data_IF_238301321328
#
_entry.id   IF_238301321328
#
_cell.length_a   1.000
_cell.length_b   1.000
_cell.length_c   1.000
_cell.angle_alpha   90.00
_cell.angle_beta   90.00
_cell.angle_gamma   90.00
#
_symmetry.space_group_name_H-M   'P 1'
#
loop_
_entity.id
_entity.type
_entity.pdbx_description
1 polymer ?
#
# COMPACT_ATOMS: atom_id res chain seq x y z
N UNK A 1 -19.51 25.45 41.08
CA UNK A 1 -20.19 23.90 40.89
C UNK A 1 -20.57 24.24 38.89
N UNK A 2 -20.28 22.60 38.57
CA UNK A 2 -20.29 22.52 36.93
C UNK A 2 -21.96 22.03 36.47
N UNK A 3 -21.59 23.71 35.13
CA UNK A 3 -23.11 23.77 34.74
C UNK A 3 -23.20 23.14 33.29
N UNK A 4 -22.49 22.73 32.82
CA UNK A 4 -22.05 21.72 31.87
C UNK A 4 -21.33 20.73 31.67
N UNK A 5 -21.81 19.59 31.60
CA UNK A 5 -20.81 18.31 31.82
C UNK A 5 -21.06 17.55 30.04
N UNK A 6 -19.96 17.76 29.25
CA UNK A 6 -19.10 16.67 27.98
C UNK A 6 -18.85 15.69 28.42
N UNK A 7 -19.45 14.67 28.01
CA UNK A 7 -19.08 12.84 27.94
C UNK A 7 -18.20 12.63 27.14
N UNK A 8 -17.33 12.45 26.87
CA UNK A 8 -16.74 11.85 25.33
C UNK A 8 -16.19 10.57 25.60
N UNK A 9 -16.53 9.87 24.36
CA UNK A 9 -16.44 8.38 24.88
C UNK A 9 -15.17 8.28 23.94
N UNK A 10 -14.03 7.31 24.44
CA UNK A 10 -12.31 7.29 23.68
C UNK A 10 -12.65 6.85 22.25
N UNK A 11 -12.04 7.51 21.51
CA UNK A 11 -12.17 6.99 19.97
C UNK A 11 -11.23 5.40 19.37
N UNK A 12 -11.42 5.22 18.15
CA UNK A 12 -10.75 3.44 18.38
C UNK A 12 -9.87 3.39 18.32
N UNK A 13 -9.98 2.26 19.34
CA UNK A 13 -8.34 1.66 20.04
C UNK A 13 -7.94 0.45 19.44
N UNK A 14 -7.16 -0.19 19.50
CA UNK A 14 -6.01 -1.26 18.78
C UNK A 14 -6.92 -2.19 19.31
N UNK A 15 -6.72 -3.62 18.33
CA UNK A 15 -7.15 -5.05 18.64
C UNK A 15 -6.27 -5.20 20.00
N UNK A 16 -5.25 -4.98 20.40
CA UNK A 16 -4.50 -5.91 21.75
C UNK A 16 -3.18 -4.96 21.69
N UNK A 17 -3.22 -4.51 23.00
CA UNK A 17 -1.55 -3.59 23.20
C UNK A 17 0.06 -4.24 23.12
N UNK A 18 0.53 -3.83 22.81
CA UNK A 18 1.97 -4.62 22.85
C UNK A 18 1.99 -5.13 24.49
N UNK A 19 1.95 -4.75 25.59
CA UNK A 19 1.62 -5.41 26.39
C UNK A 19 0.67 -6.57 26.92
N UNK A 20 -0.01 -6.20 25.99
CA UNK A 20 -1.25 -7.33 26.88
C UNK A 20 -2.26 -7.34 26.96
N UNK A 21 -2.17 -5.96 28.10
CA UNK A 21 -3.00 -5.11 29.00
C UNK A 21 -4.02 -4.43 28.25
N UNK A 22 -5.17 -4.29 28.58
CA UNK A 22 -6.81 -3.87 27.71
C UNK A 22 -6.37 -2.11 28.25
N UNK A 23 -5.58 -1.69 29.19
CA UNK A 23 -5.42 -0.19 29.84
C UNK A 23 -4.12 -0.04 28.68
N UNK A 24 -3.43 -0.66 28.34
CA UNK A 24 -2.55 -0.04 27.43
C UNK A 24 -2.78 -0.05 26.12
N UNK A 25 -4.21 -0.37 25.48
CA UNK A 25 -4.19 -0.57 23.95
C UNK A 25 -4.53 1.22 23.70
N UNK A 26 -3.79 1.31 22.68
CA UNK A 26 -3.82 2.77 22.02
C UNK A 26 -4.79 2.77 21.30
N UNK A 27 -4.96 4.13 20.96
CA UNK A 27 -6.16 4.25 19.76
C UNK A 27 -5.38 4.06 18.36
N UNK A 28 -5.68 3.42 17.21
CA UNK A 28 -5.46 3.43 15.97
C UNK A 28 -5.17 4.43 15.48
N UNK A 29 -4.18 4.03 14.30
CA UNK A 29 -3.77 5.40 13.24
C UNK A 29 -4.86 6.17 12.94
N UNK A 30 -6.03 5.24 12.16
CA UNK A 30 -6.49 5.77 11.74
C UNK A 30 -7.82 6.36 13.11
N UNK A 31 -8.03 6.07 14.02
CA UNK A 31 -8.89 6.58 15.07
C UNK A 31 -8.50 7.54 15.41
N UNK A 32 -7.05 7.75 15.67
CA UNK A 32 -6.66 9.12 16.06
C UNK A 32 -6.71 10.01 15.06
N UNK A 33 -6.47 9.82 13.27
CA UNK A 33 -6.58 10.85 12.50
C UNK A 33 -8.04 11.05 12.47
N UNK A 34 -9.12 10.14 12.61
CA UNK A 34 -10.33 11.02 12.51
C UNK A 34 -10.67 11.65 13.62
N UNK A 35 -10.51 11.21 14.83
CA UNK A 35 -10.51 12.16 15.94
C UNK A 35 -9.87 14.15 15.77
N UNK A 36 -8.81 13.75 15.33
CA UNK A 36 -8.20 14.78 15.02
C UNK A 36 -8.68 15.80 14.09
N UNK A 37 -9.34 15.60 13.01
CA UNK A 37 -10.16 16.40 12.02
C UNK A 37 -11.91 16.55 12.43
N UNK A 38 -12.20 15.79 13.61
CA UNK A 38 -13.61 16.15 13.57
C UNK A 38 -13.84 17.29 15.02
N UNK A 39 -12.85 16.54 15.62
CA UNK A 39 -12.91 17.36 16.93
C UNK A 39 -12.75 19.34 16.90
N UNK A 40 -12.07 19.50 16.39
CA UNK A 40 -11.74 21.19 15.64
C UNK A 40 -13.46 22.11 15.88
N UNK A 41 -13.99 20.80 14.97
CA UNK A 41 -15.40 21.68 14.28
C UNK A 41 -16.57 21.28 15.76
N UNK A 42 -16.15 20.48 16.59
CA UNK A 42 -17.05 19.36 17.49
C UNK A 42 -16.61 20.48 18.32
N UNK A 43 -15.82 20.57 19.19
CA UNK A 43 -15.35 21.57 20.11
C UNK A 43 -15.16 23.00 20.59
N UNK A 44 -15.69 23.76 19.08
CA UNK A 44 -16.14 24.48 18.36
C UNK A 44 -17.74 25.00 19.20
N UNK A 45 -18.01 24.05 18.99
CA UNK A 45 -19.94 24.40 19.70
C UNK A 45 -20.35 24.53 21.19
N UNK A 46 -19.03 24.40 22.24
CA UNK A 46 -18.65 24.86 23.35
C UNK A 46 -18.88 26.16 23.65
N UNK A 47 -18.54 27.47 22.34
CA UNK A 47 -17.79 28.48 22.12
C UNK A 47 -16.78 28.80 22.42
N UNK A 48 -16.64 30.34 22.60
CA UNK A 48 -15.46 30.90 22.77
C UNK A 48 -15.30 30.98 24.48
N UNK A 49 -13.81 30.54 25.04
CA UNK A 49 -13.21 30.25 26.33
C UNK A 49 -14.34 30.06 27.47
N UNK A 50 -14.66 28.53 27.40
CA UNK A 50 -15.61 27.90 27.84
C UNK A 50 -14.95 27.52 29.35
N UNK A 51 -14.44 27.88 30.32
CA UNK A 51 -13.48 27.59 31.30
C UNK A 51 -13.66 26.27 31.95
N UNK A 52 -13.28 25.57 30.81
CA UNK A 52 -13.82 23.95 30.95
C UNK A 52 -12.36 23.08 31.80
N UNK A 53 -12.91 22.12 32.52
CA UNK A 53 -11.77 21.40 32.82
C UNK A 53 -11.81 20.22 31.93
N UNK A 54 -10.44 19.53 31.75
CA UNK A 54 -10.54 18.13 31.01
C UNK A 54 -10.18 16.98 31.74
N UNK A 55 -10.98 16.03 32.03
CA UNK A 55 -10.67 14.83 32.71
C UNK A 55 -10.67 14.15 31.52
N UNK A 56 -9.73 12.56 32.11
CA UNK A 56 -9.55 11.55 31.37
C UNK A 56 -9.52 10.46 32.47
N UNK A 57 -10.02 9.40 31.87
CA UNK A 57 -9.45 8.30 32.71
C UNK A 57 -8.33 7.47 32.30
N UNK A 58 -7.61 7.21 33.36
CA UNK A 58 -5.72 6.59 33.06
C UNK A 58 -5.85 5.56 31.88
N UNK A 59 -7.04 4.79 31.20
CA UNK A 59 -6.29 3.62 29.66
C UNK A 59 -6.12 5.07 29.01
N UNK A 60 -4.78 4.34 28.08
CA UNK A 60 -3.56 4.98 27.16
C UNK A 60 -4.96 5.36 26.06
N UNK A 61 -5.88 4.92 25.49
CA UNK A 61 -6.78 5.65 24.36
C UNK A 61 -7.16 6.51 24.65
N UNK A 62 -7.94 6.58 26.56
CA UNK A 62 -8.78 7.77 26.71
C UNK A 62 -7.60 8.92 26.99
N UNK A 63 -6.55 8.68 27.27
CA UNK A 63 -5.80 9.77 27.53
C UNK A 63 -5.48 9.93 25.71
N UNK A 64 -4.71 9.27 25.03
CA UNK A 64 -4.72 9.89 23.65
C UNK A 64 -6.03 10.64 22.77
N UNK A 65 -6.94 10.11 23.69
CA UNK A 65 -8.17 10.86 23.05
C UNK A 65 -8.20 12.39 23.78
N UNK A 66 -8.24 12.74 24.95
CA UNK A 66 -7.93 13.45 25.49
C UNK A 66 -7.02 14.64 25.12
N UNK A 67 -5.95 14.52 24.97
CA UNK A 67 -4.71 14.84 23.84
C UNK A 67 -5.41 15.92 22.46
N UNK A 68 -5.94 15.00 22.26
CA UNK A 68 -7.03 15.31 20.93
C UNK A 68 -7.65 16.32 21.16
N UNK A 69 -8.80 16.05 22.42
CA UNK A 69 -9.59 17.55 22.90
C UNK A 69 -8.71 18.74 23.43
N UNK A 70 -7.74 18.29 24.09
CA UNK A 70 -6.85 19.55 24.49
C UNK A 70 -6.52 20.35 23.66
N UNK A 71 -6.01 20.24 22.44
CA UNK A 71 -5.51 20.88 21.29
C UNK A 71 -6.53 21.46 20.73
N UNK A 72 -8.25 20.73 20.63
CA UNK A 72 -8.91 21.33 19.63
C UNK A 72 -9.70 22.10 20.60
N UNK A 73 -9.66 21.84 21.96
CA UNK A 73 -10.48 22.64 22.83
C UNK A 73 -9.61 24.12 22.99
N UNK A 74 -8.14 24.19 23.34
CA UNK A 74 -7.19 24.91 23.85
C UNK A 74 -7.08 24.63 25.25
N UNK A 75 -7.41 23.59 25.60
CA UNK A 75 -6.95 23.57 27.33
C UNK A 75 -5.66 22.61 27.34
N UNK A 76 -4.37 23.25 27.98
CA UNK A 76 -3.40 22.80 28.40
C UNK A 76 -3.64 21.42 29.58
N UNK A 77 -4.43 21.66 30.88
CA UNK A 77 -3.73 20.44 31.40
C UNK A 77 -5.48 19.31 31.19
N UNK A 78 -4.85 18.04 31.63
CA UNK A 78 -5.24 16.94 32.09
C UNK A 78 -5.04 16.08 32.85
N UNK A 79 -6.39 16.30 33.48
CA UNK A 79 -6.53 15.37 34.91
C UNK A 79 -7.18 14.09 34.85
N UNK A 80 -6.60 13.24 35.89
CA UNK A 80 -6.34 12.16 35.38
C UNK A 80 -7.74 11.30 36.71
N UNK A 81 -8.93 10.84 36.70
CA UNK A 81 -9.73 10.70 37.17
C UNK A 81 -9.99 9.04 37.27
N UNK A 82 -9.61 8.27 38.56
CA UNK A 82 -9.75 7.02 38.23
C UNK A 82 -11.23 6.57 38.51
N UNK A 83 -12.61 7.39 39.20
CA UNK A 83 -14.06 7.36 38.24
C UNK A 83 -14.38 6.72 37.55
N UNK A 84 -13.41 7.44 36.31
CA UNK A 84 -13.50 7.51 34.96
C UNK A 84 -13.44 6.15 34.45
N UNK A 85 -12.26 5.07 34.81
CA UNK A 85 -12.02 3.82 34.59
C UNK A 85 -12.74 2.91 35.21
N UNK A 86 -12.94 2.94 36.98
CA UNK A 86 -14.00 2.38 37.63
C UNK A 86 -14.86 2.19 37.35
N UNK A 87 -15.32 2.84 36.33
CA UNK A 87 -17.03 2.91 36.13
C UNK A 87 -17.68 3.05 37.31
N UNK A 88 -17.61 4.31 38.42
CA UNK A 88 -18.01 4.53 39.30
C UNK A 88 -18.86 5.70 39.63
N UNK A 89 -19.71 5.64 38.93
CA UNK A 89 -20.78 6.71 39.07
C UNK A 89 -20.85 7.49 40.20
N UNK A 90 -20.73 7.10 41.28
CA UNK A 90 -20.93 8.05 42.90
C UNK A 90 -20.14 8.62 42.84
N UNK A 91 -18.73 8.25 42.86
CA UNK A 91 -17.33 8.57 42.89
C UNK A 91 -17.41 10.19 41.95
N UNK A 92 -17.64 10.03 40.75
CA UNK A 92 -17.86 10.73 39.95
C UNK A 92 -18.34 11.66 39.93
N UNK A 93 -19.52 11.54 39.90
CA UNK A 93 -20.76 12.56 40.46
C UNK A 93 -20.00 13.52 41.86
N UNK A 94 -19.04 12.94 42.94
CA UNK A 94 -18.81 13.22 43.83
C UNK A 94 -17.52 14.69 43.54
N UNK A 95 -16.74 13.70 42.73
CA UNK A 95 -15.75 14.74 41.91
C UNK A 95 -16.34 16.07 41.20
N UNK A 96 -17.32 15.65 40.67
CA UNK A 96 -18.46 16.66 39.95
C UNK A 96 -18.30 18.11 40.62
N UNK A 97 -19.26 17.31 41.74
CA UNK A 97 -19.91 18.08 42.71
C UNK A 97 -18.62 19.15 42.93
N UNK A 98 -17.28 18.60 43.43
CA UNK A 98 -16.23 19.54 43.82
C UNK A 98 -15.92 20.14 43.16
N UNK A 99 -16.01 20.14 41.59
CA UNK A 99 -15.28 21.28 41.05
C UNK A 99 -15.34 22.64 40.94
N UNK A 100 -14.14 23.27 40.39
CA UNK A 100 -14.97 24.83 41.16
C UNK A 100 -14.66 25.27 39.64
N UNK A 101 -14.75 24.87 38.42
CA UNK A 101 -15.16 25.10 37.05
C UNK A 101 -16.58 25.19 36.17
N UNK A 102 -17.14 25.84 35.78
CA UNK A 102 -18.42 25.88 34.75
C UNK A 102 -18.65 24.85 33.78
N UNK A 103 -17.68 24.14 33.31
CA UNK A 103 -17.17 23.52 32.55
C UNK A 103 -16.39 22.11 32.72
N UNK A 104 -17.01 21.08 32.37
CA UNK A 104 -16.00 19.91 32.49
C UNK A 104 -15.97 19.03 31.27
N UNK A 105 -15.20 18.65 30.93
CA UNK A 105 -15.06 18.23 29.77
C UNK A 105 -14.50 16.15 30.37
N UNK A 106 -15.36 14.99 30.12
CA UNK A 106 -14.71 14.16 30.53
C UNK A 106 -14.76 12.81 29.57
N UNK A 107 -13.59 12.23 29.36
CA UNK A 107 -13.43 11.15 28.57
C UNK A 107 -13.36 9.73 29.05
N UNK A 108 -13.87 8.87 28.59
CA UNK A 108 -14.43 7.97 29.74
C UNK A 108 -14.77 6.48 28.65
N UNK A 109 -15.45 5.37 28.83
CA UNK A 109 -15.11 4.49 28.31
C UNK A 109 -16.92 3.83 28.17
N UNK A 110 -17.59 2.79 27.71
CA UNK A 110 -18.28 2.23 27.01
C UNK A 110 -18.41 1.23 28.28
N UNK A 111 -19.25 0.98 29.41
CA UNK A 111 -21.12 1.39 29.17
C UNK A 111 -20.99 2.79 30.41
N UNK A 112 -19.87 2.73 30.95
CA UNK A 112 -20.20 4.00 32.05
C UNK A 112 -20.62 5.46 31.14
N UNK A 113 -19.83 5.53 29.59
CA UNK A 113 -20.83 7.21 29.53
C UNK A 113 -22.10 7.27 28.74
N UNK A 114 -22.56 5.96 28.43
CA UNK A 114 -23.79 5.39 28.25
C UNK A 114 -24.80 5.75 29.29
N UNK A 115 -24.47 4.93 30.02
CA UNK A 115 -25.37 4.93 31.53
C UNK A 115 -25.25 6.08 32.21
N UNK A 116 -23.74 6.90 32.47
CA UNK A 116 -24.43 8.34 32.61
C UNK A 116 -25.04 9.71 31.89
N UNK A 117 -24.96 9.25 30.98
CA UNK A 117 -25.75 10.16 29.71
C UNK A 117 -27.31 10.01 29.84
N UNK A 118 -27.60 8.47 30.09
CA UNK A 118 -29.02 8.05 30.23
C UNK A 118 -29.60 8.55 31.58
N UNK A 119 -28.60 8.11 32.86
CA UNK A 119 -29.30 8.61 34.00
C UNK A 119 -29.16 10.32 34.04
N UNK A 120 -28.96 11.22 33.27
CA UNK A 120 -28.49 12.28 33.42
C UNK A 120 -30.23 13.13 32.60
N UNK A 121 -29.73 12.32 31.27
CA UNK A 121 -31.14 12.62 30.33
C UNK A 121 -32.12 11.98 29.98
N UNK A 122 -32.44 11.31 31.21
CA UNK A 122 -33.51 10.25 30.84
C UNK A 122 -33.19 9.03 29.81
N UNK A 123 -33.43 9.40 28.55
CA UNK A 123 -32.60 8.65 27.32
C UNK A 123 -31.67 9.23 26.43
N UNK A 124 -30.87 8.64 25.74
CA UNK A 124 -29.52 9.29 25.32
C UNK A 124 -29.47 8.07 24.35
N UNK A 125 -29.11 8.37 22.98
CA UNK A 125 -28.61 7.28 22.02
C UNK A 125 -27.14 6.99 22.30
N UNK A 126 -26.97 5.88 22.45
CA UNK A 126 -25.72 4.77 22.81
C UNK A 126 -24.14 5.95 22.39
N UNK A 127 -23.58 5.92 22.49
CA UNK A 127 -22.10 6.86 22.41
C UNK A 127 -20.93 6.02 21.78
N UNK A 128 -20.92 6.40 20.43
CA UNK A 128 -20.07 5.17 19.29
C UNK A 128 -19.03 6.08 19.71
N UNK A 129 -17.78 5.26 19.19
CA UNK A 129 -15.79 5.48 19.67
C UNK A 129 -15.80 6.88 19.22
N UNK A 130 -15.50 7.56 20.19
CA UNK A 130 -15.18 9.35 19.68
C UNK A 130 -16.40 10.11 20.11
N UNK A 131 -17.53 9.44 20.03
CA UNK A 131 -19.20 10.71 20.16
C UNK A 131 -18.83 11.23 21.66
N UNK A 132 -19.89 12.57 21.08
CA UNK A 132 -19.70 13.31 22.16
C UNK A 132 -20.78 13.92 22.75
N UNK A 133 -21.25 14.05 23.61
CA UNK A 133 -22.15 14.71 24.36
C UNK A 133 -21.97 15.72 25.19
N UNK A 134 -22.70 16.63 24.92
CA UNK A 134 -22.92 18.15 25.90
C UNK A 134 -24.53 17.98 26.78
N UNK A 135 -24.08 18.50 28.19
CA UNK A 135 -25.23 18.60 28.94
C UNK A 135 -25.23 19.60 29.72
N UNK A 136 -26.35 20.17 29.73
CA UNK A 136 -27.00 21.47 30.59
C UNK A 136 -27.45 21.31 32.36
N UNK A 137 -26.62 20.87 33.09
CA UNK A 137 -26.56 20.50 34.34
C UNK A 137 -27.90 22.01 35.47
N UNK A 138 -28.92 22.28 34.86
CA UNK A 138 -29.82 22.88 35.05
C UNK A 138 -30.21 22.46 36.27
N UNK A 139 -30.39 21.47 37.28
CA UNK A 139 -31.09 20.99 37.94
C UNK A 139 -30.33 20.46 39.12
N UNK A 140 -28.56 20.15 39.08
CA UNK A 140 -28.01 19.56 39.07
C UNK A 140 -27.94 18.12 38.90
N UNK A 141 -27.45 17.03 39.97
CA UNK A 141 -26.95 16.08 39.29
C UNK A 141 -27.96 15.22 39.31
N UNK A 142 -28.95 15.14 39.92
CA UNK A 142 -30.43 14.84 40.12
C UNK A 142 -31.71 13.95 38.88
N UNK A 143 -30.44 14.31 37.59
CA UNK A 143 -31.40 13.35 36.44
C UNK A 143 -32.46 14.60 35.83
N UNK A 144 -32.07 15.46 35.90
CA UNK A 144 -33.10 16.80 35.11
C UNK A 144 -31.99 17.48 33.82
N UNK A 145 -31.20 16.80 33.12
CA UNK A 145 -30.05 17.44 32.07
C UNK A 145 -30.73 17.74 31.32
N UNK A 146 -30.40 19.07 30.86
CA UNK A 146 -31.14 19.38 29.31
C UNK A 146 -29.79 19.25 28.05
N UNK A 147 -29.94 18.54 27.18
CA UNK A 147 -29.57 18.04 26.20
C UNK A 147 -28.92 19.39 25.38
N UNK A 148 -27.56 19.42 25.39
CA UNK A 148 -26.84 20.57 24.42
C UNK A 148 -26.74 20.72 23.20
N UNK A 149 -26.22 19.86 23.20
CA UNK A 149 -26.22 18.66 21.80
C UNK A 149 -24.88 17.25 21.59
N UNK A 150 -25.98 16.65 21.03
CA UNK A 150 -24.95 15.03 20.46
C UNK A 150 -24.20 15.31 19.30
N UNK A 151 -22.97 14.93 19.35
CA UNK A 151 -22.03 14.63 17.66
C UNK A 151 -21.90 13.22 17.84
N UNK A 152 -21.75 12.47 16.70
CA UNK A 152 -21.62 10.91 16.75
C UNK A 152 -20.05 11.05 16.40
N UNK A 153 -19.70 9.85 16.85
CA UNK A 153 -18.25 9.50 16.66
C UNK A 153 -17.51 9.68 15.07
N UNK A 154 -16.56 9.95 14.96
CA UNK A 154 -16.30 10.21 13.49
C UNK A 154 -16.25 8.46 12.50
N UNK A 155 -16.63 8.39 11.62
CA UNK A 155 -16.11 7.31 10.96
C UNK A 155 -14.65 7.00 10.51
N UNK A 156 -13.88 6.23 11.28
CA UNK A 156 -12.31 5.59 10.90
C UNK A 156 -11.87 5.14 9.78
N UNK A 157 -12.87 4.30 9.25
CA UNK A 157 -13.36 3.86 7.42
C UNK A 157 -12.28 3.55 6.58
N UNK A 158 -12.17 5.21 6.40
CA UNK A 158 -11.73 5.62 4.91
C UNK A 158 -10.23 6.12 5.47
N UNK A 159 -9.28 6.05 7.15
CA UNK A 159 -8.65 5.85 7.67
C UNK A 159 -7.65 4.95 7.77
N UNK A 160 -8.77 3.60 8.35
CA UNK A 160 -8.08 2.18 8.33
C UNK A 160 -7.67 1.82 6.70
N UNK A 161 -8.32 1.88 5.29
CA UNK A 161 -8.12 1.44 4.54
C UNK A 161 -6.76 2.07 4.07
N UNK A 162 -6.50 3.30 4.17
CA UNK A 162 -5.29 4.44 3.89
C UNK A 162 -4.73 3.27 4.85
N UNK A 163 -4.39 3.53 6.11
CA UNK A 163 -3.23 2.79 6.79
C UNK A 163 -3.02 1.28 6.71
N UNK A 164 -3.80 0.43 5.72
CA UNK A 164 -3.68 -1.36 5.21
C UNK A 164 -2.83 -0.79 4.32
N UNK A 165 -3.14 0.29 3.12
CA UNK A 165 -2.29 0.55 1.91
C UNK A 165 -0.44 1.09 2.54
N UNK A 166 -0.56 1.68 3.32
CA UNK A 166 0.60 2.58 3.89
C UNK A 166 1.42 1.10 4.58
N UNK A 167 0.75 0.51 5.19
CA UNK A 167 1.50 -1.03 5.88
C UNK A 167 2.21 -1.81 4.60
N UNK A 168 0.93 -1.96 3.38
CA UNK A 168 1.67 -3.07 2.49
C UNK A 168 3.04 -2.07 1.13
N UNK A 169 2.70 -1.06 1.62
CA UNK A 169 3.64 0.22 0.46
C UNK A 169 4.81 -0.26 1.58
N UNK A 170 4.70 0.22 3.23
CA UNK A 170 5.75 -0.24 3.26
C UNK A 170 6.43 -1.94 3.90
N UNK A 171 5.86 -2.80 3.43
CA UNK A 171 6.44 -4.27 3.61
C UNK A 171 7.04 -4.28 2.24
N UNK A 172 6.49 -3.59 1.01
CA UNK A 172 7.11 -4.03 -0.41
C UNK A 172 8.62 -3.04 -0.53
N UNK A 173 8.63 -1.99 0.34
CA UNK A 173 9.88 -1.55 0.54
C UNK A 173 10.81 -2.16 1.40
N UNK A 174 10.30 -2.68 2.55
CA UNK A 174 11.23 -3.56 3.20
C UNK A 174 11.77 -4.68 2.34
N UNK A 175 11.14 -5.23 1.62
CA UNK A 175 11.27 -6.34 0.68
C UNK A 175 12.22 -6.27 -0.04
N UNK A 176 12.03 -4.76 -0.67
CA UNK A 176 13.00 -4.37 -2.15
C UNK A 176 14.23 -4.02 -1.15
N UNK A 177 14.62 -3.58 -0.12
CA UNK A 177 15.81 -3.39 0.53
C UNK A 177 16.91 -4.85 0.93
N UNK A 178 15.41 -5.68 1.34
CA UNK A 178 16.26 -7.21 1.68
C UNK A 178 16.81 -7.55 0.04
N UNK A 179 16.22 -7.71 -0.63
CA UNK A 179 16.42 -8.16 -1.83
C UNK A 179 17.52 -7.58 -2.71
N UNK A 180 17.87 -6.02 -2.39
CA UNK A 180 18.88 -5.44 -2.78
C UNK A 180 20.09 -5.56 -1.94
N UNK A 181 20.01 -6.09 -0.49
CA UNK A 181 21.32 -6.19 0.10
C UNK A 181 21.83 -7.96 -0.16
N UNK A 182 20.42 -8.88 -0.65
CA UNK A 182 20.65 -10.28 -1.00
C UNK A 182 21.90 -10.55 -2.35
N UNK A 183 21.16 -9.52 -3.37
CA UNK A 183 21.80 -9.53 -4.21
C UNK A 183 23.53 -8.26 -4.30
N UNK A 184 23.35 -7.92 -2.92
CA UNK A 184 24.68 -7.31 -3.33
C UNK A 184 25.72 -8.37 -2.45
N UNK A 185 24.96 -8.97 -1.40
CA UNK A 185 26.10 -10.17 -0.99
C UNK A 185 26.41 -11.29 -2.31
N UNK A 186 25.37 -11.49 -2.93
CA UNK A 186 25.50 -12.32 -3.87
C UNK A 186 25.06 -12.45 -5.23
N UNK A 187 26.19 -11.27 -5.76
CA UNK A 187 25.68 -10.62 -7.29
C UNK A 187 26.11 -11.76 -8.86
N UNK A 188 26.98 -13.22 -8.08
CA UNK A 188 26.44 -14.09 -9.42
C UNK A 188 25.48 -14.85 -9.36
N UNK A 189 24.30 -14.50 -8.37
CA UNK A 189 23.14 -15.29 -8.34
C UNK A 189 22.38 -14.70 -9.61
N UNK A 190 21.57 -15.18 -10.35
CA UNK A 190 20.75 -15.11 -11.62
C UNK A 190 19.71 -14.72 -10.65
N UNK A 191 19.00 -15.40 -10.07
CA UNK A 191 18.02 -15.91 -9.22
C UNK A 191 18.01 -13.86 -8.22
N UNK A 192 18.66 -13.76 -7.63
CA UNK A 192 19.43 -12.67 -6.18
C UNK A 192 18.94 -11.19 -7.31
N UNK A 193 19.03 -11.19 -8.49
CA UNK A 193 19.07 -10.33 -9.70
C UNK A 193 17.44 -10.22 -10.09
N UNK A 194 16.64 -11.85 -10.40
CA UNK A 194 15.40 -11.46 -10.44
C UNK A 194 14.57 -11.24 -9.44
N UNK A 195 15.35 -11.45 -8.35
CA UNK A 195 13.83 -11.30 -7.18
C UNK A 195 14.31 -9.78 -6.57
N UNK A 196 15.40 -9.45 -6.86
CA UNK A 196 15.98 -7.68 -6.43
C UNK A 196 14.91 -6.90 -7.69
N UNK A 197 14.12 -7.48 -9.21
CA UNK A 197 14.00 -6.51 -10.22
C UNK A 197 12.74 -7.00 -10.02
N UNK A 198 11.97 -8.09 -9.45
CA UNK A 198 10.87 -8.15 -9.51
C UNK A 198 9.97 -7.28 -8.32
N UNK A 199 10.98 -7.17 -7.00
CA UNK A 199 10.78 -6.27 -6.17
C UNK A 199 10.49 -5.01 -6.57
N UNK A 200 11.73 -4.30 -7.36
CA UNK A 200 11.97 -3.02 -8.08
C UNK A 200 10.34 -2.65 -8.82
N UNK A 201 9.67 -3.78 -9.56
CA UNK A 201 8.38 -3.54 -10.29
C UNK A 201 7.57 -3.98 -9.61
N UNK A 202 7.47 -4.45 -8.51
CA UNK A 202 6.40 -4.49 -7.03
C UNK A 202 6.50 -2.84 -6.65
N UNK A 203 7.55 -2.38 -6.17
CA UNK A 203 6.87 -0.92 -5.01
C UNK A 203 6.44 0.24 -6.33
N UNK A 204 7.40 0.03 -7.93
CA UNK A 204 7.04 0.87 -8.91
C UNK A 204 5.16 1.05 -9.12
N UNK A 205 4.73 -0.54 -9.67
CA UNK A 205 3.55 -0.61 -9.69
C UNK A 205 2.54 0.17 -8.85
N UNK A 206 2.68 -0.30 -7.64
CA UNK A 206 2.08 0.27 -6.08
C UNK A 206 2.00 1.96 -6.18
N UNK A 207 3.20 2.64 -6.68
CA UNK A 207 3.49 4.12 -6.67
C UNK A 207 2.53 4.48 -8.14
N UNK A 208 2.40 3.80 -9.20
CA UNK A 208 1.79 3.98 -10.07
C UNK A 208 0.23 3.81 -10.04
N UNK A 209 0.08 3.02 -9.08
CA UNK A 209 -1.53 2.68 -8.88
C UNK A 209 -2.19 3.83 -7.77
N UNK A 210 -1.03 4.22 -7.06
CA UNK A 210 -1.48 5.17 -5.67
C UNK A 210 -1.37 6.33 -6.05
N UNK A 211 -0.84 6.82 -7.63
CA UNK A 211 -0.49 8.48 -7.95
C UNK A 211 -1.92 8.98 -8.04
N UNK A 212 -3.43 8.85 -7.93
CA UNK A 212 -4.15 9.54 -7.90
C UNK A 212 -4.19 10.40 -6.75
N UNK A 213 -3.92 9.34 -5.48
CA UNK A 213 -3.93 10.14 -3.77
C UNK A 213 -2.64 10.75 -3.50
N UNK A 214 -1.63 10.25 -3.73
CA UNK A 214 -0.28 10.77 -3.72
C UNK A 214 0.60 11.72 -4.12
N UNK A 215 1.01 12.83 -3.11
CA UNK A 215 1.31 13.78 -3.47
C UNK A 215 2.44 13.44 -4.40
N UNK A 216 2.41 14.73 -6.11
CA UNK A 216 3.04 14.31 -7.11
C UNK A 216 4.88 14.20 -6.87
N UNK A 217 5.06 15.12 -5.93
CA UNK A 217 6.62 15.42 -5.55
C UNK A 217 7.38 13.82 -5.01
N UNK A 218 6.77 13.21 -4.13
CA UNK A 218 6.57 12.11 -3.63
C UNK A 218 6.89 11.04 -4.51
N UNK A 219 5.88 10.88 -5.20
CA UNK A 219 5.38 9.72 -5.96
C UNK A 219 6.34 9.94 -7.48
N UNK A 220 6.53 10.70 -8.22
CA UNK A 220 7.33 11.29 -9.49
C UNK A 220 9.05 10.73 -8.69
N UNK A 221 9.52 11.14 -7.65
CA UNK A 221 10.62 10.97 -7.35
C UNK A 221 11.14 9.58 -6.74
N UNK A 222 10.32 8.53 -6.23
CA UNK A 222 10.57 7.45 -5.65
C UNK A 222 10.33 6.76 -7.02
N UNK A 223 9.32 6.85 -7.78
CA UNK A 223 9.37 6.39 -9.08
C UNK A 223 10.69 6.58 -9.37
N UNK A 224 10.78 7.26 -10.20
CA UNK A 224 12.41 7.34 -11.16
C UNK A 224 13.28 7.21 -10.32
N UNK A 225 13.69 7.14 -9.12
CA UNK A 225 14.85 5.98 -8.85
C UNK A 225 14.54 4.57 -8.96
N UNK A 226 13.83 4.02 -8.92
CA UNK A 226 13.07 2.62 -9.35
C UNK A 226 13.49 2.59 -10.39
N UNK A 227 12.93 3.11 -11.51
CA UNK A 227 13.16 3.21 -12.89
C UNK A 227 14.62 3.52 -13.82
N UNK A 228 15.19 4.15 -13.12
CA UNK A 228 16.59 3.92 -12.98
C UNK A 228 17.23 2.75 -12.75
N UNK A 229 17.24 2.14 -11.51
CA UNK A 229 17.68 0.98 -10.85
C UNK A 229 17.59 -0.28 -12.06
N UNK A 230 16.36 -0.46 -12.39
CA UNK A 230 15.48 -1.43 -13.25
C UNK A 230 15.98 -1.26 -15.12
N UNK A 231 16.34 0.15 -15.13
CA UNK A 231 17.32 0.44 -16.31
C UNK A 231 18.72 -0.12 -16.20
N UNK A 232 19.22 0.29 -15.25
CA UNK A 232 20.62 0.18 -14.84
C UNK A 232 20.94 -1.39 -15.06
N UNK A 233 19.62 -2.52 -14.00
CA UNK A 233 19.88 -3.67 -14.10
C UNK A 233 19.03 -4.75 -15.40
N UNK A 234 18.77 -3.68 -16.46
CA UNK A 234 17.86 -4.50 -17.80
C UNK A 234 18.70 -5.06 -18.38
N UNK A 235 20.07 -5.06 -18.49
CA UNK A 235 21.17 -5.69 -19.58
C UNK A 235 21.51 -6.99 -19.01
N UNK A 236 21.55 -6.92 -17.21
CA UNK A 236 22.43 -7.85 -17.20
C UNK A 236 21.15 -8.93 -16.75
N UNK A 237 20.11 -8.48 -16.60
CA UNK A 237 18.92 -9.94 -16.69
C UNK A 237 18.34 -10.43 -18.22
N UNK A 238 19.28 -9.18 -18.71
CA UNK A 238 18.72 -10.06 -20.33
C UNK A 238 19.92 -10.88 -20.46
N UNK A 239 21.35 -10.85 -20.26
CA UNK A 239 21.93 -11.71 -20.41
C UNK A 239 21.71 -12.78 -19.24
N UNK A 240 21.30 -13.09 -18.31
CA UNK A 240 20.56 -14.06 -17.40
C UNK A 240 19.67 -15.04 -17.97
N UNK A 241 18.55 -14.44 -19.04
CA UNK A 241 17.80 -14.96 -19.86
C UNK A 241 18.34 -15.57 -21.06
N UNK A 242 19.55 -14.79 -21.65
CA UNK A 242 20.05 -15.61 -23.14
C UNK A 242 21.33 -17.20 -22.38
N UNK A 243 21.70 -16.63 -21.23
CA UNK A 243 22.87 -18.05 -20.71
C UNK A 243 21.75 -18.67 -20.70
N UNK A 244 20.64 -18.73 -19.86
CA UNK A 244 19.68 -19.64 -19.64
C UNK A 244 19.38 -20.75 -21.09
N UNK A 245 18.78 -19.77 -21.99
CA UNK A 245 18.74 -20.44 -23.81
C UNK A 245 19.86 -20.96 -23.99
N UNK A 246 20.94 -20.42 -23.65
CA UNK A 246 22.08 -21.07 -24.16
C UNK A 246 22.67 -22.60 -23.27
N UNK A 247 22.60 -22.73 -22.83
CA UNK A 247 22.15 -23.67 -21.82
C UNK A 247 21.87 -24.53 -22.26
N UNK A 248 20.41 -24.58 -22.49
CA UNK A 248 19.45 -25.04 -22.68
C UNK A 248 19.43 -26.06 -24.27
N UNK A 249 20.16 -24.88 -25.08
CA UNK A 249 20.73 -25.63 -26.40
C UNK A 249 21.76 -26.36 -26.28
N UNK A 250 22.59 -26.28 -25.50
CA UNK A 250 23.81 -27.06 -25.37
C UNK A 250 23.41 -28.02 -24.88
N UNK A 251 22.38 -28.44 -24.16
CA UNK A 251 21.62 -29.98 -23.29
C UNK A 251 20.88 -30.49 -24.31
N UNK A 252 20.03 -29.61 -25.42
CA UNK A 252 19.63 -30.13 -26.46
C UNK A 252 20.62 -30.55 -27.37
N UNK A 253 21.30 -30.20 -27.65
CA UNK A 253 22.54 -30.32 -28.91
C UNK A 253 22.48 -29.38 -30.13
N UNK A 254 21.43 -28.68 -30.16
CA UNK A 254 21.30 -27.68 -30.91
C UNK A 254 22.69 -26.66 -31.09
N UNK A 255 23.32 -26.45 -30.04
CA UNK A 255 24.80 -25.96 -30.27
C UNK A 255 25.61 -27.03 -29.88
N UNK A 256 26.38 -27.29 -30.70
CA UNK A 256 27.72 -28.55 -30.32
C UNK A 256 28.24 -28.95 -28.85
N UNK A 257 28.97 -29.30 -28.69
CA UNK A 257 29.29 -30.09 -27.11
C UNK A 257 30.23 -28.99 -26.88
N UNK A 258 31.23 -28.36 -27.93
CA UNK A 258 32.23 -27.69 -27.55
C UNK A 258 31.81 -26.42 -27.83
N UNK A 259 31.09 -26.23 -28.04
CA UNK A 259 30.48 -24.22 -28.28
C UNK A 259 31.46 -23.66 -26.81
N UNK A 260 31.84 -22.68 -27.15
CA UNK A 260 32.52 -21.23 -26.45
C UNK A 260 31.87 -20.12 -26.38
N UNK A 261 30.79 -20.49 -26.65
CA UNK A 261 29.34 -19.35 -26.63
C UNK A 261 29.01 -19.25 -24.73
N UNK A 262 29.04 -20.29 -23.88
CA UNK A 262 28.59 -20.43 -22.65
C UNK A 262 29.27 -19.72 -22.10
N UNK A 263 30.51 -19.91 -22.30
CA UNK A 263 31.78 -18.86 -21.43
C UNK A 263 32.07 -17.65 -22.21
N UNK A 264 31.62 -17.26 -23.03
CA UNK A 264 31.18 -15.76 -23.81
C UNK A 264 30.30 -15.35 -23.20
N UNK A 265 29.32 -15.68 -22.76
CA UNK A 265 27.82 -15.15 -22.39
C UNK A 265 28.06 -14.68 -20.77
N UNK A 266 29.01 -16.15 -20.12
CA UNK A 266 29.11 -16.02 -18.95
C UNK A 266 29.80 -14.55 -18.46
N UNK A 267 31.03 -14.53 -19.32
CA UNK A 267 31.83 -13.30 -19.05
C UNK A 267 31.61 -12.03 -19.43
N UNK A 268 30.85 -12.21 -20.49
CA UNK A 268 30.19 -10.49 -20.82
C UNK A 268 29.20 -10.00 -19.67
N UNK A 269 28.27 -11.64 -19.41
CA UNK A 269 27.55 -11.29 -17.77
C UNK A 269 28.28 -10.72 -16.32
N UNK A 270 29.67 -11.20 -16.67
CA UNK A 270 30.53 -10.82 -15.42
C UNK A 270 30.50 -9.46 -15.40
N UNK A 271 30.87 -8.73 -16.28
CA UNK A 271 31.53 -7.20 -17.02
C UNK A 271 30.42 -6.65 -16.39
N UNK A 272 29.04 -7.04 -16.95
CA UNK A 272 27.97 -5.89 -17.15
C UNK A 272 27.38 -6.19 -14.78
N UNK A 273 27.79 -7.20 -14.48
CA UNK A 273 27.42 -7.33 -13.45
C UNK A 273 28.40 -6.28 -12.18
N UNK A 274 29.32 -6.48 -12.75
CA UNK A 274 30.73 -5.53 -12.12
C UNK A 274 30.69 -4.08 -12.35
N UNK A 275 29.75 -3.18 -13.11
CA UNK A 275 29.39 -2.40 -13.70
C UNK A 275 28.10 -1.21 -12.82
N UNK A 276 26.95 -2.75 -12.48
CA UNK A 276 25.97 -2.84 -11.52
C UNK A 276 25.95 -2.42 -10.36
N UNK A 277 27.20 -3.34 -9.67
CA UNK A 277 27.49 -2.96 -8.59
C UNK A 277 28.43 -1.84 -8.15
N UNK A 278 29.23 -1.40 -9.24
CA UNK A 278 29.67 -0.17 -9.19
C UNK A 278 28.68 1.33 -9.10
N UNK A 279 27.56 1.29 -10.05
CA UNK A 279 26.29 1.64 -9.85
C UNK A 279 25.61 1.86 -8.49
N UNK A 280 25.60 0.58 -7.80
CA UNK A 280 24.39 0.48 -6.79
C UNK A 280 25.71 0.92 -5.39
N UNK A 281 26.69 0.50 -5.75
CA UNK A 281 27.46 1.11 -4.44
C UNK A 281 28.58 2.71 -4.24
N UNK A 282 27.63 3.01 -5.05
CA UNK A 282 27.95 4.26 -5.44
C UNK A 282 27.28 5.09 -4.31
N UNK A 283 28.04 6.40 -3.28
CA UNK A 283 27.20 6.79 -1.73
C UNK A 283 25.54 7.19 -2.45
N UNK A 284 25.88 7.89 -3.86
CA UNK A 284 24.51 8.29 -4.34
C UNK A 284 23.36 7.70 -4.35
N UNK A 285 23.69 6.10 -5.04
CA UNK A 285 22.28 5.70 -5.47
C UNK A 285 22.31 4.88 -4.36
N UNK A 286 22.97 4.54 -3.13
CA UNK A 286 23.04 3.63 -2.02
C UNK A 286 22.10 4.45 -1.22
N UNK A 287 22.41 6.17 -0.65
CA UNK A 287 21.24 6.91 -0.09
C UNK A 287 20.05 7.21 -1.09
N UNK A 288 19.78 7.05 -2.08
CA UNK A 288 18.72 7.46 -2.95
C UNK A 288 18.08 6.31 -2.50
N UNK A 289 18.59 5.00 -2.54
CA UNK A 289 17.57 3.92 -2.25
C UNK A 289 17.11 3.60 -0.77
N UNK A 290 17.99 3.90 0.19
CA UNK A 290 17.62 4.33 1.88
C UNK A 290 16.90 5.17 1.99
N UNK A 291 17.00 6.40 1.60
CA UNK A 291 16.08 7.65 1.60
C UNK A 291 14.86 7.22 0.74
N UNK A 292 14.36 6.61 -0.54
CA UNK A 292 12.96 6.19 -0.24
C UNK A 292 12.60 4.98 0.21
N UNK A 293 13.49 4.09 0.48
CA UNK A 293 12.79 3.09 1.77
C UNK A 293 12.35 3.78 3.18
N UNK A 294 13.14 4.44 3.59
CA UNK A 294 13.01 5.40 4.81
C UNK A 294 11.43 6.11 4.76
N UNK A 295 11.05 6.46 3.50
CA UNK A 295 10.28 7.51 3.47
C UNK A 295 8.92 7.20 2.54
N UNK A 296 8.81 5.99 2.59
CA UNK A 296 7.52 5.28 2.11
C UNK A 296 6.97 4.31 3.09
N UNK A 297 8.06 3.96 4.01
CA UNK A 297 7.94 3.44 5.30
C UNK A 297 7.62 4.08 6.11
N UNK A 298 7.11 5.30 6.65
CA UNK A 298 7.35 6.09 7.87
C UNK A 298 6.33 7.41 7.73
N UNK A 299 6.71 8.00 6.20
CA UNK A 299 6.18 9.33 5.48
C UNK A 299 5.32 9.37 4.39
N UNK A 300 4.42 8.23 3.82
CA UNK A 300 3.71 8.29 2.28
C UNK A 300 3.01 9.34 2.83
N UNK A 301 3.11 9.98 1.87
CA UNK A 301 2.61 11.74 1.75
C UNK A 301 1.42 11.90 1.01
N UNK A 302 0.44 11.63 1.73
CA UNK A 302 -0.65 11.58 0.53
C UNK A 302 -1.12 13.34 0.34
N UNK A 303 -2.18 13.55 -0.77
CA UNK A 303 -3.02 14.80 -0.60
C UNK A 303 -3.81 15.29 0.35
N UNK A 304 -3.80 16.91 0.46
CA UNK A 304 -4.45 17.53 1.59
C UNK A 304 -5.84 16.66 1.41
N UNK A 305 -6.42 16.57 0.60
CA UNK A 305 -8.14 16.11 0.17
C UNK A 305 -8.28 14.29 1.09
N UNK A 306 -7.03 13.61 1.20
CA UNK A 306 -6.49 12.53 1.15
C UNK A 306 -7.01 12.13 2.46
N UNK A 307 -5.83 13.59 3.19
CA UNK A 307 -5.83 13.56 4.52
C UNK A 307 -6.63 13.76 5.21
N UNK A 308 -7.73 14.75 4.47
CA UNK A 308 -8.87 15.59 5.42
C UNK A 308 -10.13 14.77 5.40
N UNK A 309 -10.28 13.68 4.16
CA UNK A 309 -11.22 12.76 4.06
C UNK A 309 -11.18 11.14 4.00
N UNK A 310 -10.27 10.93 4.13
CA UNK A 310 -9.58 9.53 4.02
C UNK A 310 -9.89 8.98 2.46
N UNK A 311 -9.88 7.75 2.25
CA UNK A 311 -10.05 7.28 1.01
C UNK A 311 -10.54 5.94 1.15
N UNK A 312 -11.49 5.65 0.75
CA UNK A 312 -12.45 4.37 1.15
C UNK A 312 -11.91 3.18 -0.14
N UNK A 313 -12.65 1.91 0.75
CA UNK A 313 -12.33 0.76 -0.56
C UNK A 313 -12.64 0.71 -1.83
N UNK A 314 -13.89 1.34 -1.63
CA UNK A 314 -14.80 1.50 -3.00
C UNK A 314 -14.07 2.24 -4.23
N UNK A 315 -13.21 3.51 -3.45
CA UNK A 315 -12.18 4.31 -4.17
C UNK A 315 -11.36 3.65 -4.88
N UNK A 316 -10.38 2.67 -3.92
CA UNK A 316 -9.62 1.94 -4.84
C UNK A 316 -10.27 0.38 -5.59
N UNK A 317 -10.99 0.03 -5.24
CA UNK A 317 -12.39 -0.68 -6.12
C UNK A 317 -12.38 -0.36 -7.30
N UNK A 318 -12.93 0.99 -7.46
CA UNK A 318 -13.76 1.10 -8.82
C UNK A 318 -12.10 2.04 -9.04
N UNK A 319 -10.75 2.72 -8.59
CA UNK A 319 -9.77 2.33 -9.22
C UNK A 319 -8.95 1.45 -10.14
N UNK A 320 -8.94 0.09 -9.08
CA UNK A 320 -8.51 -1.15 -9.76
C UNK A 320 -9.82 -1.51 -10.75
N UNK A 321 -10.89 -1.64 -11.14
CA UNK A 321 -11.88 -2.16 -12.22
C UNK A 321 -11.45 -1.15 -13.31
N UNK A 322 -11.12 0.03 -13.22
CA UNK A 322 -11.01 0.85 -14.31
C UNK A 322 -9.72 0.75 -14.58
N UNK A 323 -8.33 0.56 -14.13
CA UNK A 323 -7.33 0.40 -14.54
C UNK A 323 -7.40 -1.43 -15.92
N UNK A 324 -8.09 -2.33 -15.14
CA UNK A 324 -8.00 -3.53 -15.34
C UNK A 324 -9.08 -3.86 -16.53
N UNK A 325 -10.22 -2.68 -16.74
CA UNK A 325 -10.86 -2.94 -18.10
C UNK A 325 -10.01 -2.43 -18.68
N UNK A 326 -9.00 -1.14 -19.05
CA UNK A 326 -8.14 -0.56 -20.05
C UNK A 326 -7.08 -1.51 -20.30
N UNK A 327 -6.48 -2.50 -19.52
CA UNK A 327 -5.73 -3.65 -19.45
C UNK A 327 -6.13 -4.75 -20.52
N UNK A 328 -7.55 -4.96 -20.16
CA UNK A 328 -8.09 -5.91 -20.84
C UNK A 328 -8.79 -5.73 -22.23
N UNK A 329 -9.13 -4.29 -22.32
CA UNK A 329 -9.20 -3.80 -23.44
C UNK A 329 -8.09 -4.08 -24.75
N UNK A 330 -7.31 -3.62 -23.70
CA UNK A 330 -5.60 -3.69 -24.53
C UNK A 330 -5.03 -5.26 -25.07
N UNK A 331 -5.46 -5.87 -23.94
CA UNK A 331 -5.50 -7.22 -24.99
C UNK A 331 -6.55 -7.69 -25.56
N UNK A 332 -7.82 -7.37 -25.88
CA UNK A 332 -8.57 -8.15 -26.66
C UNK A 332 -8.42 -7.87 -27.92
N UNK A 333 -7.33 -6.91 -28.43
CA UNK A 333 -6.90 -6.35 -29.53
C UNK A 333 -5.46 -6.46 -30.05
N UNK A 334 -4.51 -6.80 -29.04
CA UNK A 334 -3.13 -7.28 -29.04
C UNK A 334 -2.52 -7.95 -30.37
N UNK A 335 -2.00 -6.83 -30.90
CA UNK A 335 -1.05 -7.26 -32.10
C UNK A 335 0.01 -8.25 -31.83
N UNK A 336 -0.12 -9.48 -31.55
CA UNK A 336 0.82 -10.25 -31.26
C UNK A 336 2.65 -9.86 -32.08
N UNK A 337 2.26 -9.56 -33.77
CA UNK A 337 3.70 -9.38 -33.97
C UNK A 337 3.96 -7.78 -33.77
N UNK A 338 3.79 -7.00 -33.00
CA UNK A 338 4.22 -5.23 -32.59
C UNK A 338 5.30 -6.27 -31.07
N UNK A 339 6.17 -5.79 -30.90
CA UNK A 339 7.17 -5.89 -30.22
C UNK A 339 6.63 -5.16 -28.78
N UNK A 340 6.47 -3.58 -29.23
CA UNK A 340 6.31 -2.94 -28.24
C UNK A 340 5.33 -3.01 -27.17
N UNK A 341 4.17 -3.62 -28.24
CA UNK A 341 2.94 -3.39 -28.10
C UNK A 341 2.57 -4.47 -27.18
N UNK A 342 3.43 -5.54 -27.18
CA UNK A 342 3.37 -6.96 -26.50
C UNK A 342 4.07 -6.69 -24.93
N UNK A 343 5.45 -6.04 -25.44
CA UNK A 343 6.10 -5.98 -24.24
C UNK A 343 5.17 -4.60 -23.54
N UNK A 344 4.32 -3.59 -23.71
CA UNK A 344 3.20 -2.70 -23.19
C UNK A 344 2.36 -3.53 -22.34
N UNK A 345 1.36 -4.75 -23.32
CA UNK A 345 0.17 -5.30 -22.71
C UNK A 345 1.28 -5.83 -21.20
N UNK A 346 2.28 -6.78 -21.73
CA UNK A 346 2.28 -7.58 -20.62
C UNK A 346 3.26 -6.90 -19.28
N UNK A 347 3.50 -5.62 -19.72
CA UNK A 347 3.86 -4.40 -18.51
C UNK A 347 2.50 -4.26 -17.38
N UNK A 348 1.54 -3.87 -18.13
CA UNK A 348 0.39 -3.46 -17.72
C UNK A 348 0.10 -4.35 -16.83
N UNK A 349 -0.28 -5.76 -17.52
CA UNK A 349 -0.92 -6.81 -16.81
C UNK A 349 -0.08 -7.22 -15.57
N UNK A 350 1.65 -7.12 -15.83
CA UNK A 350 2.01 -7.47 -14.52
C UNK A 350 1.95 -6.07 -13.41
N UNK A 351 1.55 -5.35 -13.74
CA UNK A 351 1.48 -4.09 -12.69
C UNK A 351 0.35 -3.56 -11.92
N UNK A 352 -1.01 -4.83 -12.77
CA UNK A 352 -2.28 -5.06 -11.99
C UNK A 352 -1.99 -6.29 -11.14
N UNK A 353 -1.66 -7.11 -11.44
CA UNK A 353 -1.16 -8.19 -10.79
C UNK A 353 -0.12 -7.99 -9.44
N UNK A 354 0.40 -7.44 -9.04
CA UNK A 354 1.69 -6.72 -8.23
C UNK A 354 0.76 -5.78 -7.56
N UNK A 355 -0.17 -5.22 -8.05
CA UNK A 355 -1.25 -4.37 -6.87
C UNK A 355 -2.03 -5.03 -6.71
N UNK A 356 -3.17 -6.01 -7.10
CA UNK A 356 -3.60 -7.60 -6.41
C UNK A 356 -3.25 -7.93 -5.54
N UNK A 357 -1.98 -8.62 -5.86
CA UNK A 357 -1.36 -9.36 -4.99
C UNK A 357 -0.96 -8.57 -3.24
N UNK A 358 -0.71 -7.32 -3.59
CA UNK A 358 -0.31 -6.54 -2.31
C UNK A 358 -1.41 -5.92 -1.58
N UNK A 359 -2.50 -5.35 -2.40
CA UNK A 359 -3.27 -4.43 -1.61
C UNK A 359 -5.00 -5.52 -1.14
N UNK A 360 -4.89 -6.71 -1.64
CA UNK A 360 -5.79 -7.60 -1.77
C UNK A 360 -6.70 -7.75 -0.54
N UNK A 361 -6.32 -7.16 0.53
CA UNK A 361 -6.61 -6.50 1.72
C UNK A 361 -8.12 -5.88 1.40
N UNK A 362 -7.72 -4.50 0.94
CA UNK A 362 -8.40 -3.73 0.46
C UNK A 362 -9.32 -3.73 -0.23
N UNK A 363 -8.89 -4.95 -1.80
CA UNK A 363 -9.49 -4.58 -2.95
C UNK A 363 -10.44 -5.78 -3.24
N UNK A 364 -10.34 -7.11 -2.37
CA UNK A 364 -10.89 -7.93 -1.71
C UNK A 364 -10.64 -9.19 -2.50
N UNK A 365 -11.63 -10.54 -2.02
CA UNK A 365 -11.14 -11.63 -3.06
C UNK A 365 -11.33 -11.51 -4.08
N UNK A 366 -12.28 -10.72 -4.99
CA UNK A 366 -12.67 -10.74 -6.37
C UNK A 366 -12.01 -10.74 -7.35
N UNK A 367 -11.15 -9.31 -6.79
CA UNK A 367 -9.96 -8.86 -7.70
C UNK A 367 -8.81 -9.45 -7.37
N UNK A 368 -8.35 -10.37 -6.46
CA UNK A 368 -6.99 -11.30 -6.29
C UNK A 368 -7.55 -12.08 -7.65
N UNK A 369 -8.60 -12.78 -7.75
CA UNK A 369 -8.92 -14.01 -8.10
C UNK A 369 -8.23 -13.39 -10.32
N UNK A 370 -9.01 -12.23 -10.46
CA UNK A 370 -9.15 -11.39 -11.52
C UNK A 370 -7.40 -11.34 -11.97
N UNK A 371 -6.95 -11.23 -10.95
CA UNK A 371 -5.20 -11.04 -11.05
C UNK A 371 -4.65 -12.78 -11.41
N UNK A 372 -5.28 -13.47 -11.05
CA UNK A 372 -5.04 -15.12 -11.34
C UNK A 372 -4.88 -15.32 -12.73
N UNK A 373 -6.15 -14.62 -13.62
CA UNK A 373 -6.37 -14.81 -14.81
C UNK A 373 -5.37 -13.67 -15.75
N UNK A 374 -5.02 -12.70 -15.38
CA UNK A 374 -3.84 -11.70 -15.81
C UNK A 374 -2.56 -12.70 -15.76
N UNK A 375 -1.99 -13.50 -14.91
CA UNK A 375 -0.87 -14.30 -14.55
C UNK A 375 -0.61 -15.31 -15.58
N UNK A 376 -1.87 -15.78 -15.95
CA UNK A 376 -2.09 -16.91 -17.07
C UNK A 376 -1.12 -15.95 -18.11
N UNK A 377 -1.99 -15.39 -19.21
CA UNK A 377 -1.85 -14.28 -19.88
C UNK A 377 -0.61 -14.32 -20.20
N UNK A 378 -0.32 -13.48 -18.63
CA UNK A 378 1.47 -12.84 -18.41
C UNK A 378 2.24 -13.92 -18.82
N UNK A 379 2.24 -15.33 -18.75
CA UNK A 379 3.24 -16.44 -18.47
C UNK A 379 3.47 -16.26 -20.25
N UNK A 380 2.47 -16.69 -21.35
CA UNK A 380 2.34 -16.25 -22.69
C UNK A 380 3.26 -15.15 -23.30
N UNK A 381 2.71 -13.69 -22.54
CA UNK A 381 3.25 -13.02 -23.47
C UNK A 381 4.68 -12.89 -22.73
N UNK A 382 4.91 -13.32 -21.93
CA UNK A 382 6.53 -13.35 -21.09
C UNK A 382 7.41 -14.03 -22.02
N UNK A 383 6.69 -15.54 -22.15
CA UNK A 383 7.79 -16.31 -23.22
C UNK A 383 7.72 -15.40 -24.35
N UNK A 384 7.04 -15.24 -25.33
CA UNK A 384 7.15 -14.27 -26.23
C UNK A 384 8.29 -13.10 -26.37
N UNK A 385 7.67 -12.34 -25.33
CA UNK A 385 8.97 -11.51 -25.01
C UNK A 385 10.45 -11.59 -24.67
N UNK A 386 10.72 -12.85 -23.99
CA UNK A 386 11.97 -12.94 -23.69
C UNK A 386 12.59 -13.73 -24.74
N UNK A 387 11.94 -14.41 -25.79
CA UNK A 387 12.05 -15.42 -27.15
C UNK A 387 12.59 -13.68 -28.10
N UNK A 388 11.78 -12.89 -28.05
CA UNK A 388 12.18 -11.72 -28.89
C UNK A 388 13.24 -10.92 -27.81
N UNK A 389 13.79 -10.83 -27.05
CA UNK A 389 15.10 -10.29 -26.38
C UNK A 389 16.37 -11.00 -26.16
N UNK A 390 16.19 -11.87 -26.63
CA UNK A 390 16.92 -12.90 -26.56
C UNK A 390 17.62 -13.03 -28.35
N UNK A 391 16.86 -13.13 -28.89
CA UNK A 391 17.37 -13.10 -30.37
C UNK A 391 17.48 -11.48 -30.62
N UNK A 392 17.04 -10.61 -30.55
CA UNK A 392 17.86 -9.47 -30.44
C UNK A 392 19.42 -9.17 -29.93
N UNK A 393 19.45 -9.59 -28.61
CA UNK A 393 20.53 -9.73 -27.87
C UNK A 393 21.47 -10.39 -28.44
N UNK A 394 21.15 -11.91 -29.25
CA UNK A 394 21.97 -12.48 -29.57
C UNK A 394 22.66 -11.73 -31.45
N UNK A 395 22.54 -11.04 -31.89
CA UNK A 395 22.05 -10.54 -33.37
C UNK A 395 23.39 -9.24 -32.55
N UNK A 396 22.65 -8.23 -31.65
CA UNK A 396 23.19 -7.39 -30.82
C UNK A 396 25.01 -7.88 -30.78
N UNK A 397 25.06 -8.82 -29.70
CA UNK A 397 26.39 -10.00 -29.17
C UNK A 397 27.35 -10.03 -30.60
N UNK A 398 26.27 -10.81 -31.60
CA UNK A 398 27.13 -11.37 -32.57
C UNK A 398 27.67 -10.11 -33.03
N UNK A 399 27.62 -8.73 -33.21
CA UNK A 399 28.43 -7.47 -33.71
C UNK A 399 29.34 -7.00 -32.57
N UNK A 400 29.83 -7.41 -31.65
CA UNK A 400 31.04 -7.25 -30.69
C UNK A 400 32.13 -7.79 -30.88
N UNK A 401 32.89 -7.12 -31.18
CA UNK A 401 34.12 -8.14 -31.10
C UNK A 401 34.58 -9.23 -30.21
N UNK A 402 33.59 -8.97 -29.01
CA UNK A 402 34.09 -10.34 -27.51
C UNK A 402 33.42 -11.06 -27.93
N UNK A 403 32.44 -11.62 -29.24
CA UNK A 403 31.86 -12.58 -29.13
C UNK A 403 32.32 -13.05 -30.64
N UNK A 404 33.48 -12.61 -31.55
CA UNK A 404 33.82 -13.30 -32.72
C UNK A 404 34.23 -14.41 -32.88
N UNK A 405 34.32 -15.21 -31.92
CA UNK A 405 34.73 -16.59 -31.71
C UNK A 405 33.20 -17.65 -31.83
N UNK A 406 32.23 -16.78 -31.18
CA UNK A 406 31.30 -17.63 -31.55
C UNK A 406 29.88 -16.90 -32.39
N UNK A 407 30.35 -16.48 -33.08
CA UNK A 407 29.67 -15.75 -34.27
C UNK A 407 28.34 -16.86 -34.40
N UNK A 408 29.04 -17.96 -35.04
CA UNK A 408 28.24 -19.17 -35.76
C UNK A 408 26.82 -19.76 -34.62
N UNK A 409 27.21 -20.03 -33.53
CA UNK A 409 26.75 -20.26 -32.89
C UNK A 409 25.36 -19.21 -32.08
N UNK A 410 25.68 -17.99 -31.70
CA UNK A 410 24.75 -16.85 -31.42
C UNK A 410 23.83 -16.73 -32.93
N UNK A 411 24.59 -17.28 -34.18
CA UNK A 411 23.39 -17.24 -35.14
C UNK A 411 22.37 -18.18 -35.35
N UNK A 412 23.00 -19.43 -34.33
CA UNK A 412 22.07 -20.35 -34.13
C UNK A 412 21.05 -20.18 -32.84
N UNK A 413 21.06 -19.34 -31.90
CA UNK A 413 20.60 -18.98 -30.61
C UNK A 413 18.94 -18.08 -31.67
N UNK A 414 19.95 -17.30 -32.25
CA UNK A 414 18.98 -16.25 -32.75
C UNK A 414 17.88 -16.76 -34.06
N UNK A 415 18.22 -17.59 -34.59
CA UNK A 415 17.00 -18.62 -35.18
C UNK A 415 16.38 -19.03 -34.48
N UNK A 416 16.64 -20.41 -33.48
CA UNK A 416 16.39 -20.99 -32.82
C UNK A 416 14.93 -20.06 -32.07
N UNK A 417 15.39 -18.95 -31.39
CA UNK A 417 14.23 -17.76 -30.56
C UNK A 417 13.63 -17.46 -31.48
N UNK A 418 13.93 -17.01 -33.00
CA UNK A 418 12.74 -16.45 -33.86
C UNK A 418 11.87 -17.24 -34.27
N UNK A 419 12.29 -18.94 -34.23
CA UNK A 419 11.26 -19.85 -34.38
C UNK A 419 10.65 -20.57 -33.23
N UNK A 420 10.64 -20.15 -31.99
CA UNK A 420 10.08 -19.96 -30.73
C UNK A 420 8.84 -18.49 -31.07
N UNK A 421 9.33 -17.40 -31.46
CA UNK A 421 8.83 -16.50 -31.72
C UNK A 421 7.47 -17.06 -32.44
N UNK A 422 7.60 -17.53 -33.52
CA UNK A 422 6.28 -18.12 -34.77
C UNK A 422 6.11 -19.36 -33.87
N UNK A 423 6.43 -20.14 -33.28
CA UNK A 423 5.60 -20.88 -32.62
C UNK A 423 4.34 -20.49 -31.84
N UNK A 424 5.07 -19.60 -30.89
CA UNK A 424 4.19 -18.73 -29.56
C UNK A 424 2.92 -17.92 -30.20
N UNK A 425 3.26 -17.14 -31.24
CA UNK A 425 2.93 -16.09 -32.09
C UNK A 425 1.30 -16.96 -33.00
N UNK A 426 1.34 -18.23 -33.41
CA UNK A 426 0.78 -19.66 -34.26
C UNK A 426 -0.29 -20.03 -32.98
N UNK A 427 0.52 -19.97 -31.63
CA UNK A 427 -0.49 -20.94 -30.78
C UNK A 427 -1.37 -19.93 -29.97
N UNK A 428 -1.19 -19.01 -30.18
CA UNK A 428 -1.91 -17.67 -29.82
C UNK A 428 -3.24 -17.38 -30.29
N UNK A 429 -2.71 -16.88 -31.44
CA UNK A 429 -3.95 -17.15 -32.29
C UNK A 429 -4.97 -18.21 -32.74
N UNK A 430 -4.57 -19.66 -32.25
CA UNK A 430 -5.56 -20.03 -32.73
C UNK A 430 -6.14 -20.65 -31.43
N UNK A 431 -6.17 -20.24 -29.99
CA UNK A 431 -6.92 -20.07 -29.02
C UNK A 431 -7.81 -18.74 -29.21
N UNK A 432 -7.63 -17.91 -29.99
CA UNK A 432 -8.49 -16.77 -30.19
C UNK A 432 -9.96 -17.78 -30.57
N UNK A 433 -11.27 -17.62 -30.52
CA UNK A 433 -12.20 -18.30 -30.57
C UNK A 433 -12.42 -17.42 -31.92
N UNK A 434 -13.00 -18.28 -33.24
CA UNK A 434 -13.18 -17.93 -34.48
C UNK A 434 -14.29 -17.21 -34.12
N UNK A 435 -14.58 -15.55 -34.51
CA UNK A 435 -15.65 -15.34 -34.30
C UNK A 435 -16.86 -15.68 -34.65
N UNK A 436 -17.72 -16.12 -34.07
CA UNK A 436 -18.64 -17.02 -34.56
C UNK A 436 -19.69 -15.81 -35.71
N UNK A 437 -19.26 -16.83 -36.93
CA UNK A 437 -20.22 -16.44 -38.05
C UNK A 437 -22.16 -16.82 -37.38
N UNK A 438 -22.30 -15.09 -37.14
CA UNK A 438 -23.76 -15.06 -37.25
C UNK A 438 -24.42 -15.38 -38.26
N UNK A 439 -24.49 -16.51 -38.43
CA UNK A 439 -25.37 -17.17 -39.45
C UNK A 439 -27.38 -16.77 -39.27
N UNK A 440 -27.68 -15.33 -40.17
CA UNK A 440 -29.12 -15.13 -39.76
C UNK A 440 -29.76 -16.27 -40.24
N UNK A 441 -30.31 -17.18 -38.93
CA UNK A 441 -31.41 -17.76 -39.38
C UNK A 441 -32.64 -16.93 -39.48
N UNK A 442 -33.39 -16.36 -40.71
CA UNK A 442 -34.55 -16.10 -40.38
C UNK A 442 -35.61 -17.26 -40.23
N UNK A 443 -36.39 -17.77 -39.45
CA UNK A 443 -38.01 -18.05 -39.53
C UNK A 443 -38.68 -17.55 -38.47
#
# INVERSE_FOLDING_TARGET
MVKTLVLVRHGAPEVASASGEDIDRRLTTAGARALRIAYPRVFSLLGDDPNALLWSSPAVRALETADVVAAAAGIDDIEVHQSLYAQDAAAFLAELDAAEAPCVIAVGHAPFVDQLSTRLLGTCPPLGKGAVVAIDLTGGFSGRGVLRWYVSGPEATSWEELAVVEHAVAGAVRDLSARADAFLAGPESAEALRQFRIALRRVRSLLQFLAPWQTKKQNRRCEHTIKELQVASGRLRSLDILCETVSGLVESGELGENSLLPMSCAKERSLECASLLTLMRKRRSAKELGKLAHELSHHLSWKSKVTERGVTADDFRAHFDEQFNEVDEDLFGLDLRDGDAVYVARRDTKEMHYVAERLGEVLGPERAQMSEYLDEIQRELGALSDARGNKQLAEECAKSPRFRGVRADLGVVARDQAEVVSAITSCLRRREPESGDVEDEEE
#
